data_IF_293147227194
#
_entry.id   IF_293147227194
#
_cell.length_a   1.000
_cell.length_b   1.000
_cell.length_c   1.000
_cell.angle_alpha   90.00
_cell.angle_beta   90.00
_cell.angle_gamma   90.00
#
_symmetry.space_group_name_H-M   'P 1'
#
loop_
_entity.id
_entity.type
_entity.pdbx_description
1 polymer ?
#
# COMPACT_ATOMS: atom_id res chain seq x y z
N UNK A 1 -8.91 60.44 -26.86
CA UNK A 1 -10.47 60.51 -25.91
C UNK A 1 -11.48 59.43 -26.83
N UNK A 2 -11.13 58.74 -26.00
CA UNK A 2 -13.14 57.92 -25.42
C UNK A 2 -14.08 57.95 -26.23
N UNK A 3 -14.50 55.70 -26.27
CA UNK A 3 -15.51 55.36 -26.42
C UNK A 3 -16.78 55.47 -26.49
N UNK A 4 -17.68 54.82 -26.97
CA UNK A 4 -18.28 54.10 -26.48
C UNK A 4 -19.45 53.35 -27.06
N UNK A 5 -19.58 51.89 -26.77
CA UNK A 5 -20.64 50.98 -27.15
C UNK A 5 -21.70 50.92 -27.32
N UNK A 6 -22.58 50.43 -28.46
CA UNK A 6 -24.11 49.69 -28.06
C UNK A 6 -24.37 48.76 -28.23
N UNK A 7 -24.93 47.77 -27.07
CA UNK A 7 -25.01 46.36 -26.86
C UNK A 7 -26.13 46.01 -28.00
N UNK A 8 -26.02 45.17 -28.30
CA UNK A 8 -27.27 43.62 -28.57
C UNK A 8 -27.60 42.90 -27.63
N UNK A 9 -29.06 42.70 -27.44
CA UNK A 9 -29.33 42.22 -26.38
C UNK A 9 -28.97 40.38 -25.81
N UNK A 10 -29.42 40.34 -24.78
CA UNK A 10 -28.75 38.67 -23.96
C UNK A 10 -30.19 37.91 -24.73
N UNK A 11 -29.77 36.80 -24.73
CA UNK A 11 -30.32 35.45 -25.04
C UNK A 11 -30.46 34.95 -23.53
N UNK A 12 -31.73 34.42 -23.20
CA UNK A 12 -32.13 34.04 -22.28
C UNK A 12 -31.13 32.43 -21.34
N UNK A 13 -31.07 32.39 -20.44
CA UNK A 13 -30.32 31.16 -19.67
C UNK A 13 -31.11 29.71 -19.62
N UNK A 14 -32.20 29.96 -20.21
CA UNK A 14 -33.16 29.07 -19.82
C UNK A 14 -33.24 27.89 -21.70
N UNK A 15 -32.42 28.76 -22.07
CA UNK A 15 -32.52 27.84 -23.81
C UNK A 15 -31.28 27.32 -23.84
N UNK A 16 -30.24 27.63 -23.45
CA UNK A 16 -28.85 27.17 -23.04
C UNK A 16 -29.01 25.94 -21.75
N UNK A 17 -29.94 25.83 -20.72
CA UNK A 17 -29.89 25.01 -20.05
C UNK A 17 -30.67 23.71 -20.74
N UNK A 18 -31.48 23.44 -21.59
CA UNK A 18 -32.19 23.02 -21.88
C UNK A 18 -31.64 21.97 -23.35
N UNK A 19 -30.84 23.01 -23.95
CA UNK A 19 -29.90 22.28 -25.04
C UNK A 19 -28.58 21.40 -24.44
N UNK A 20 -28.27 21.59 -23.23
CA UNK A 20 -27.34 20.78 -22.56
C UNK A 20 -27.85 19.78 -21.99
N UNK A 21 -29.58 19.61 -21.19
CA UNK A 21 -29.98 18.95 -20.99
C UNK A 21 -30.33 17.63 -21.98
N UNK A 22 -30.60 18.13 -23.35
CA UNK A 22 -30.69 17.09 -24.20
C UNK A 22 -29.36 16.63 -24.73
N UNK A 23 -28.39 17.47 -25.28
CA UNK A 23 -27.37 16.65 -25.35
C UNK A 23 -26.52 15.62 -24.50
N UNK A 24 -27.41 15.78 -22.88
CA UNK A 24 -26.81 14.60 -21.94
C UNK A 24 -27.40 13.14 -22.05
N UNK A 25 -29.03 13.55 -21.96
CA UNK A 25 -30.00 12.49 -22.14
C UNK A 25 -29.65 11.15 -23.38
N UNK A 26 -28.98 12.67 -24.69
CA UNK A 26 -28.82 11.50 -25.92
C UNK A 26 -28.44 10.58 -25.76
N UNK A 27 -27.14 10.27 -25.27
CA UNK A 27 -25.79 9.64 -25.06
C UNK A 27 -25.84 8.30 -24.14
N UNK A 28 -27.06 8.14 -23.63
CA UNK A 28 -27.60 7.12 -22.42
C UNK A 28 -28.36 5.73 -23.71
N UNK A 29 -28.91 6.22 -24.91
CA UNK A 29 -29.34 5.30 -25.47
C UNK A 29 -28.52 4.13 -26.21
N UNK A 30 -28.47 2.46 -25.74
CA UNK A 30 -27.89 1.85 -26.11
C UNK A 30 -27.58 1.95 -27.35
N UNK A 31 -26.23 1.88 -27.77
CA UNK A 31 -25.38 0.95 -29.11
C UNK A 31 -24.11 0.46 -27.99
N UNK A 32 -24.60 -1.17 -28.41
CA UNK A 32 -23.48 -1.79 -28.52
C UNK A 32 -23.00 -1.91 -29.90
N UNK A 33 -21.56 -1.28 -30.09
CA UNK A 33 -20.53 -1.54 -31.50
C UNK A 33 -19.46 -2.13 -31.18
N UNK A 34 -18.80 -2.54 -32.09
CA UNK A 34 -17.54 -3.57 -31.86
C UNK A 34 -16.17 -2.61 -31.76
N UNK A 35 -15.03 -2.95 -30.83
CA UNK A 35 -13.92 -2.96 -30.97
C UNK A 35 -12.94 -2.12 -32.05
N UNK A 36 -13.22 -1.12 -32.85
CA UNK A 36 -12.49 -0.46 -33.15
C UNK A 36 -11.58 0.53 -32.07
N UNK A 37 -10.79 0.95 -31.86
CA UNK A 37 -10.27 1.91 -30.90
C UNK A 37 -10.08 3.38 -30.86
N UNK A 38 -11.33 3.32 -30.20
CA UNK A 38 -12.02 4.98 -30.16
C UNK A 38 -11.06 5.92 -29.02
N UNK A 39 -10.76 6.80 -29.78
CA UNK A 39 -9.62 7.96 -29.17
C UNK A 39 -10.78 8.44 -27.64
N UNK A 40 -10.32 8.12 -26.83
CA UNK A 40 -11.10 8.50 -25.34
C UNK A 40 -10.38 9.83 -25.19
N UNK A 41 -11.22 10.92 -25.21
CA UNK A 41 -10.45 12.24 -25.52
C UNK A 41 -10.86 12.34 -23.53
N UNK A 42 -11.23 11.98 -22.76
CA UNK A 42 -11.58 12.19 -21.27
C UNK A 42 -9.94 11.02 -20.95
N UNK A 43 -9.78 10.31 -21.23
CA UNK A 43 -8.24 9.86 -20.96
C UNK A 43 -7.23 10.58 -21.19
N UNK A 44 -6.93 10.75 -22.76
CA UNK A 44 -6.07 11.97 -23.10
C UNK A 44 -5.93 13.02 -22.40
N UNK A 45 -6.92 14.04 -21.99
CA UNK A 45 -7.23 15.09 -20.87
C UNK A 45 -6.42 14.77 -19.84
N UNK A 46 -6.68 13.55 -19.16
CA UNK A 46 -6.75 12.86 -17.67
C UNK A 46 -5.01 12.72 -17.60
N UNK A 47 -4.47 11.73 -19.22
CA UNK A 47 -2.93 12.18 -18.82
C UNK A 47 -2.15 13.07 -19.06
N UNK A 48 -3.13 14.31 -20.02
CA UNK A 48 -2.31 15.44 -20.36
C UNK A 48 -2.29 15.86 -19.06
N UNK A 49 -3.34 15.78 -17.97
CA UNK A 49 -2.81 16.73 -16.80
C UNK A 49 -2.16 16.07 -15.61
N UNK A 50 -1.59 14.78 -16.07
CA UNK A 50 -0.14 14.64 -15.37
C UNK A 50 1.22 14.92 -16.46
N UNK A 51 1.16 15.51 -17.01
CA UNK A 51 1.98 16.15 -17.65
C UNK A 51 2.95 15.55 -19.23
N UNK A 52 1.61 14.41 -19.56
CA UNK A 52 2.15 13.49 -20.36
C UNK A 52 1.28 13.43 -21.81
N UNK A 53 1.89 14.32 -23.07
CA UNK A 53 0.60 14.08 -23.96
C UNK A 53 1.07 13.13 -24.99
N UNK A 54 -0.65 12.69 -25.26
CA UNK A 54 -0.39 11.74 -26.05
C UNK A 54 -0.07 11.74 -27.40
N UNK A 55 0.75 11.12 -28.30
CA UNK A 55 1.37 11.86 -29.55
C UNK A 55 -0.07 11.19 -30.58
N UNK A 56 -0.08 9.78 -30.47
CA UNK A 56 -0.24 8.72 -31.22
C UNK A 56 -1.49 7.99 -30.62
N UNK A 57 -1.37 6.21 -30.05
CA UNK A 57 -1.89 5.58 -30.25
C UNK A 57 -1.97 5.47 -28.26
N UNK A 58 -3.17 5.46 -27.76
CA UNK A 58 -2.67 5.00 -25.91
C UNK A 58 -4.03 3.52 -25.75
N UNK A 59 -3.02 2.77 -25.43
CA UNK A 59 -3.74 1.42 -24.87
C UNK A 59 -4.35 1.54 -23.14
N UNK A 60 -5.67 0.94 -23.23
CA UNK A 60 -6.37 1.71 -21.79
C UNK A 60 -6.30 0.12 -21.69
N UNK A 61 -5.99 -0.26 -20.10
CA UNK A 61 -6.71 -1.39 -18.94
C UNK A 61 -6.68 -2.69 -20.30
N UNK A 62 -5.59 -3.04 -20.82
CA UNK A 62 -5.83 -4.10 -21.94
C UNK A 62 -5.83 -5.33 -20.28
N UNK A 63 -6.27 -6.22 -21.35
CA UNK A 63 -6.77 -7.23 -20.40
C UNK A 63 -4.91 -8.40 -20.39
N UNK A 64 -4.11 -9.67 -19.70
CA UNK A 64 -3.18 -9.74 -19.93
C UNK A 64 -2.98 -10.49 -21.25
N UNK A 65 -4.18 -11.35 -21.81
CA UNK A 65 -3.90 -11.88 -23.07
C UNK A 65 -3.87 -10.62 -24.27
N UNK A 66 -4.15 -9.41 -24.59
CA UNK A 66 -4.05 -8.30 -25.50
C UNK A 66 -2.74 -8.26 -24.83
N UNK A 67 -2.41 -7.66 -23.86
CA UNK A 67 -0.45 -7.30 -23.66
C UNK A 67 0.22 -7.88 -24.05
N UNK A 68 0.28 -9.51 -24.01
CA UNK A 68 0.96 -10.54 -24.49
C UNK A 68 0.84 -10.58 -26.09
N UNK A 69 -0.15 -10.18 -26.95
CA UNK A 69 -0.23 -10.14 -28.21
C UNK A 69 0.87 -8.73 -28.68
N UNK A 70 0.82 -7.65 -27.85
CA UNK A 70 1.74 -6.54 -27.76
C UNK A 70 3.16 -6.64 -27.21
N UNK A 71 3.40 -8.10 -27.52
CA UNK A 71 5.17 -8.04 -27.25
C UNK A 71 5.33 -8.14 -25.86
N UNK A 72 5.12 -8.24 -25.05
CA UNK A 72 5.21 -8.72 -23.35
C UNK A 72 6.43 -9.46 -23.55
N UNK A 73 7.63 -9.74 -22.93
CA UNK A 73 8.36 -10.79 -22.31
C UNK A 73 8.54 -10.52 -21.33
N UNK A 74 7.91 -11.82 -20.56
CA UNK A 74 7.84 -12.23 -19.00
C UNK A 74 9.40 -11.40 -18.62
N UNK A 75 9.41 -10.19 -17.78
CA UNK A 75 10.35 -9.65 -16.87
C UNK A 75 10.95 -10.51 -16.22
N UNK A 76 12.35 -10.79 -16.46
CA UNK A 76 13.17 -11.66 -14.97
C UNK A 76 12.62 -10.73 -14.28
N UNK A 77 12.25 -11.36 -13.05
CA UNK A 77 12.49 -11.30 -11.70
C UNK A 77 13.31 -10.22 -11.11
N UNK A 78 13.29 -8.85 -10.54
CA UNK A 78 14.57 -8.21 -10.13
C UNK A 78 14.34 -8.06 -8.35
N UNK A 79 15.16 -7.81 -8.17
CA UNK A 79 15.53 -7.85 -6.47
C UNK A 79 16.56 -6.55 -6.18
N UNK A 80 16.25 -5.57 -5.17
CA UNK A 80 17.31 -5.26 -4.74
C UNK A 80 17.21 -3.54 -5.67
N UNK A 81 16.50 -3.55 -5.96
CA UNK A 81 16.00 -1.79 -7.09
C UNK A 81 16.57 -0.80 -6.22
N UNK A 82 17.09 0.05 -6.26
CA UNK A 82 17.01 1.28 -5.50
C UNK A 82 15.70 1.81 -5.52
N UNK A 83 15.58 2.35 -4.31
CA UNK A 83 14.11 3.26 -3.76
C UNK A 83 14.65 4.30 -2.98
N UNK A 84 14.53 5.42 -3.99
CA UNK A 84 14.59 7.06 -3.55
C UNK A 84 13.06 7.25 -2.58
N UNK A 85 12.95 7.99 -1.73
CA UNK A 85 11.52 8.40 -1.47
C UNK A 85 11.96 9.83 -0.78
N UNK A 86 10.88 10.78 -1.25
CA UNK A 86 10.88 12.24 -1.09
C UNK A 86 9.47 12.34 -0.25
N UNK A 87 9.87 12.65 1.53
CA UNK A 87 9.25 13.25 2.25
C UNK A 87 9.91 12.37 3.83
N UNK A 88 9.03 13.26 4.69
CA UNK A 88 9.81 12.80 6.19
C UNK A 88 9.33 11.20 6.50
N UNK A 89 10.39 10.05 5.74
CA UNK A 89 9.93 8.77 5.66
C UNK A 89 10.86 8.46 6.83
N UNK A 90 10.12 7.45 7.36
CA UNK A 90 11.01 6.40 8.06
C UNK A 90 11.45 5.10 7.86
N UNK A 91 12.91 4.60 8.11
CA UNK A 91 13.46 3.47 7.92
C UNK A 91 14.75 3.64 6.66
N UNK A 92 15.45 4.61 7.14
CA UNK A 92 16.77 5.07 6.14
C UNK A 92 17.04 4.63 4.59
N UNK A 93 15.77 4.88 4.13
CA UNK A 93 15.86 5.15 2.27
C UNK A 93 16.15 6.71 2.05
N UNK A 94 17.22 6.46 0.73
CA UNK A 94 17.79 7.70 0.59
C UNK A 94 16.47 8.44 0.28
N UNK A 95 17.11 10.16 0.38
CA UNK A 95 16.10 11.18 0.17
C UNK A 95 16.42 11.67 -0.89
N UNK A 96 15.49 12.36 -1.82
CA UNK A 96 15.75 13.16 -3.07
C UNK A 96 15.00 14.30 -2.80
N UNK A 97 15.91 15.70 -3.03
CA UNK A 97 15.47 16.63 -3.15
C UNK A 97 13.77 16.79 -3.97
N UNK A 98 13.27 17.89 -3.49
CA UNK A 98 12.11 18.24 -4.62
C UNK A 98 12.19 19.15 -5.60
N UNK A 99 13.79 19.65 -6.05
CA UNK A 99 14.14 20.12 -7.33
C UNK A 99 14.72 19.08 -8.18
N UNK A 100 15.55 17.78 -7.89
CA UNK A 100 15.76 16.84 -8.29
C UNK A 100 14.46 15.71 -8.92
N UNK A 101 13.49 15.62 -7.81
CA UNK A 101 12.38 14.88 -8.21
C UNK A 101 11.75 15.34 -9.41
N UNK A 102 11.14 16.66 -9.55
CA UNK A 102 10.82 17.64 -10.45
C UNK A 102 11.59 17.59 -11.60
N UNK A 103 12.83 17.37 -11.83
CA UNK A 103 13.84 17.10 -12.65
C UNK A 103 13.35 16.20 -13.63
N UNK A 104 13.02 15.10 -12.63
CA UNK A 104 13.32 13.78 -13.51
C UNK A 104 11.59 13.35 -13.92
N UNK A 105 11.08 13.95 -13.05
CA UNK A 105 9.67 13.98 -13.34
C UNK A 105 9.23 14.92 -14.90
N UNK A 106 9.79 15.79 -14.73
CA UNK A 106 9.88 16.31 -16.92
C UNK A 106 11.05 15.92 -17.18
N UNK A 107 11.57 14.94 -17.28
CA UNK A 107 12.30 14.52 -18.43
C UNK A 107 11.74 13.15 -18.28
N UNK A 108 10.97 12.25 -17.66
CA UNK A 108 10.28 10.73 -17.53
C UNK A 108 8.89 11.55 -18.69
N UNK A 109 8.37 12.49 -18.09
CA UNK A 109 6.72 12.81 -18.93
C UNK A 109 7.26 13.18 -19.96
N UNK A 110 8.60 14.17 -20.76
CA UNK A 110 8.67 14.59 -22.35
C UNK A 110 9.07 13.32 -22.81
N UNK A 111 10.20 12.12 -22.28
CA UNK A 111 10.19 10.85 -22.62
C UNK A 111 8.68 10.11 -23.62
N UNK A 112 7.66 10.08 -22.47
CA UNK A 112 6.57 9.35 -22.19
C UNK A 112 5.83 10.43 -23.68
N UNK A 113 5.83 11.67 -23.85
CA UNK A 113 4.86 12.38 -24.66
C UNK A 113 5.40 12.19 -26.14
N UNK A 114 6.89 11.29 -25.79
CA UNK A 114 7.70 11.42 -27.49
C UNK A 114 7.11 9.80 -28.02
N UNK A 115 6.68 8.86 -27.05
CA UNK A 115 6.31 7.58 -27.55
C UNK A 115 4.99 7.62 -28.30
N UNK A 116 5.39 6.43 -29.89
CA UNK A 116 3.73 6.74 -29.95
C UNK A 116 2.59 5.89 -29.57
N UNK A 117 2.85 4.55 -28.42
CA UNK A 117 2.40 3.65 -27.83
C UNK A 117 2.31 3.61 -26.83
N UNK A 118 1.69 4.46 -26.10
CA UNK A 118 1.49 4.57 -24.61
C UNK A 118 0.24 3.58 -24.13
N UNK A 119 0.77 2.90 -23.06
CA UNK A 119 0.02 1.71 -22.08
C UNK A 119 -0.46 2.32 -21.18
N UNK A 120 -2.09 2.20 -20.69
CA UNK A 120 -2.26 2.91 -19.17
C UNK A 120 -2.76 1.72 -18.74
N UNK A 121 -2.89 1.63 -17.26
CA UNK A 121 -3.77 1.02 -16.71
C UNK A 121 -3.92 1.64 -15.49
N UNK A 122 -5.25 1.54 -15.70
CA UNK A 122 -5.88 2.17 -13.75
C UNK A 122 -6.16 1.12 -12.84
N UNK A 123 -5.95 1.02 -11.56
CA UNK A 123 -6.24 0.10 -10.67
C UNK A 123 -6.32 0.45 -9.10
N UNK A 124 -6.15 -0.07 -7.72
CA UNK A 124 -5.94 0.45 -7.16
C UNK A 124 -5.13 -0.22 -6.01
N UNK A 125 -5.07 0.31 -4.74
CA UNK A 125 -4.55 -0.30 -3.76
C UNK A 125 -5.42 -0.06 -2.55
N UNK A 126 -5.46 -1.17 -1.88
CA UNK A 126 -7.05 -1.37 -1.14
C UNK A 126 -8.01 -2.21 -2.05
N UNK A 127 -8.27 -3.15 -0.95
CA UNK A 127 -9.54 -3.98 -1.70
C UNK A 127 -10.94 -3.48 -1.51
N UNK A 128 -11.35 -2.42 -0.40
CA UNK A 128 -12.44 -1.91 -0.51
C UNK A 128 -12.56 -0.88 -1.03
N UNK A 129 -13.67 -0.39 -1.73
CA UNK A 129 -14.29 0.73 -2.64
C UNK A 129 -14.33 1.83 -1.68
N UNK A 130 -14.46 2.22 -0.28
CA UNK A 130 -14.38 3.31 0.99
C UNK A 130 -13.37 3.39 1.61
N UNK A 131 -12.24 2.51 1.08
CA UNK A 131 -10.74 3.18 1.66
C UNK A 131 -9.63 2.23 0.46
N UNK A 132 -10.11 2.69 -0.71
CA UNK A 132 -8.73 2.59 -1.38
C UNK A 132 -8.19 4.07 -1.98
N UNK A 133 -6.80 3.73 -2.74
CA UNK A 133 -6.14 4.47 -3.07
C UNK A 133 -5.93 4.35 -5.04
N UNK A 134 -6.79 4.82 -5.62
CA UNK A 134 -6.99 4.89 -6.85
C UNK A 134 -5.59 5.04 -7.56
N UNK A 135 -5.04 4.08 -8.58
CA UNK A 135 -3.91 4.08 -8.95
C UNK A 135 -3.83 4.72 -10.67
N UNK A 136 -3.47 5.09 -11.65
CA UNK A 136 -3.18 5.13 -13.09
C UNK A 136 -1.56 4.71 -13.42
N UNK A 137 -1.38 3.81 -13.96
CA UNK A 137 -0.27 3.69 -14.39
C UNK A 137 -0.29 4.47 -15.81
N UNK A 138 0.88 4.75 -16.57
CA UNK A 138 1.86 5.47 -17.66
C UNK A 138 2.68 4.65 -17.73
N UNK A 139 2.59 3.89 -19.13
CA UNK A 139 4.21 3.71 -19.16
C UNK A 139 3.97 3.54 -21.20
N UNK A 140 5.76 3.18 -21.41
CA UNK A 140 6.16 3.17 -22.17
C UNK A 140 6.51 1.53 -23.04
N UNK A 141 6.02 0.96 -21.56
CA UNK A 141 6.16 -0.58 -22.22
C UNK A 141 4.95 -1.50 -21.36
N UNK A 142 4.76 -2.54 -22.74
CA UNK A 142 3.60 -3.45 -21.98
C UNK A 142 3.90 -4.49 -21.20
N UNK A 143 5.19 -4.67 -20.84
CA UNK A 143 5.39 -5.56 -19.75
C UNK A 143 5.57 -4.98 -18.44
N UNK A 144 5.60 -3.71 -18.59
CA UNK A 144 5.51 -2.85 -16.97
C UNK A 144 4.13 -3.13 -16.42
N UNK A 145 3.21 -3.04 -17.23
CA UNK A 145 1.82 -2.88 -17.06
C UNK A 145 0.97 -4.23 -16.77
N UNK A 146 1.70 -5.45 -17.42
CA UNK A 146 1.58 -6.86 -17.04
C UNK A 146 1.96 -7.37 -15.35
N UNK A 147 3.43 -6.77 -15.10
CA UNK A 147 3.46 -6.61 -13.88
C UNK A 147 3.26 -5.81 -12.78
N UNK A 148 2.54 -4.77 -12.91
CA UNK A 148 1.79 -3.89 -12.17
C UNK A 148 0.28 -4.31 -11.79
N UNK A 149 -0.25 -4.64 -12.93
CA UNK A 149 -1.66 -5.63 -12.81
C UNK A 149 -2.08 -6.39 -12.08
N UNK A 150 -0.71 -7.13 -11.82
CA UNK A 150 -0.30 -8.31 -10.72
C UNK A 150 -0.34 -7.83 -9.44
N UNK A 151 -0.02 -6.49 -9.33
CA UNK A 151 -0.12 -6.07 -8.04
C UNK A 151 -1.25 -5.17 -7.65
N UNK A 152 -1.82 -4.04 -8.55
CA UNK A 152 -2.59 -3.52 -8.10
C UNK A 152 -4.33 -4.49 -8.75
N UNK A 153 -4.98 -3.75 -7.83
CA UNK A 153 -6.62 -4.05 -7.84
C UNK A 153 -7.37 -3.90 -8.90
N UNK A 154 -8.11 -5.14 -9.43
CA UNK A 154 -8.63 -3.94 -10.27
C UNK A 154 -10.15 -3.42 -9.84
N UNK A 155 -10.31 -2.31 -10.56
CA UNK A 155 -11.40 -1.10 -10.36
C UNK A 155 -12.52 -1.48 -11.41
N UNK A 156 -13.91 -1.46 -10.72
CA UNK A 156 -14.65 -1.30 -11.91
C UNK A 156 -14.84 0.15 -12.94
N UNK A 157 -14.69 -0.62 -14.27
CA UNK A 157 -15.10 0.64 -15.47
C UNK A 157 -16.28 1.87 -14.68
N UNK A 158 -15.49 2.82 -14.54
CA UNK A 158 -15.72 3.97 -14.17
C UNK A 158 -15.53 5.18 -15.59
N UNK A 159 -16.08 6.30 -15.50
CA UNK A 159 -16.15 7.66 -16.21
C UNK A 159 -14.66 8.32 -15.59
N UNK A 160 -13.53 7.94 -16.94
CA UNK A 160 -12.14 8.73 -16.10
C UNK A 160 -12.23 10.28 -16.93
N UNK A 161 -11.70 10.46 -15.26
CA UNK A 161 -11.17 11.94 -15.29
C UNK A 161 -9.52 12.31 -14.83
N UNK A 162 -9.44 13.53 -14.71
CA UNK A 162 -8.23 14.12 -14.07
C UNK A 162 -7.88 13.44 -12.68
N UNK A 163 -9.40 13.51 -12.03
CA UNK A 163 -9.78 13.33 -10.18
C UNK A 163 -9.76 12.24 -9.90
N UNK A 164 -10.07 11.39 -10.98
CA UNK A 164 -10.48 9.48 -10.66
C UNK A 164 -9.18 8.94 -9.83
N UNK A 165 -7.68 8.80 -10.13
CA UNK A 165 -6.39 8.75 -9.65
C UNK A 165 -5.78 9.65 -9.48
N UNK A 166 -5.59 9.84 -7.48
CA UNK A 166 -5.26 10.40 -7.32
C UNK A 166 -3.41 9.88 -7.56
N UNK A 167 -3.00 8.81 -7.30
CA UNK A 167 -1.84 8.14 -7.59
C UNK A 167 -1.06 7.94 -8.76
N UNK A 168 -0.36 8.13 -9.24
CA UNK A 168 0.11 8.34 -10.40
C UNK A 168 1.48 7.18 -10.54
N UNK A 169 1.55 6.49 -11.87
CA UNK A 169 2.73 6.10 -11.32
C UNK A 169 3.41 5.98 -13.23
N UNK A 170 4.60 6.49 -13.45
CA UNK A 170 5.22 6.67 -14.41
C UNK A 170 6.28 5.71 -14.55
N UNK A 171 6.03 4.59 -16.22
CA UNK A 171 7.61 3.95 -16.44
C UNK A 171 7.93 4.42 -17.61
N UNK A 172 9.02 4.62 -17.39
CA UNK A 172 9.84 4.90 -18.63
C UNK A 172 11.15 4.04 -18.81
N UNK A 173 10.79 2.95 -19.27
CA UNK A 173 11.63 1.57 -19.18
C UNK A 173 13.07 1.93 -20.53
N UNK A 174 13.00 3.08 -21.25
CA UNK A 174 13.81 3.20 -22.69
C UNK A 174 14.35 4.53 -22.34
N UNK A 175 14.19 4.65 -21.06
CA UNK A 175 15.18 6.37 -20.54
C UNK A 175 16.70 6.38 -20.54
N UNK A 176 17.20 7.26 -21.21
CA UNK A 176 18.56 6.79 -21.18
C UNK A 176 19.48 7.02 -19.92
N UNK A 177 20.56 6.04 -19.70
CA UNK A 177 21.49 6.56 -18.58
C UNK A 177 21.93 7.95 -17.83
N UNK A 178 21.61 8.55 -18.61
CA UNK A 178 21.90 10.15 -18.50
C UNK A 178 20.77 10.83 -16.98
N UNK A 179 19.78 10.13 -17.58
CA UNK A 179 18.81 10.77 -15.99
C UNK A 179 19.36 9.66 -14.99
N UNK A 180 19.91 8.81 -14.88
CA UNK A 180 20.31 7.83 -13.82
C UNK A 180 21.53 8.85 -13.06
N UNK A 181 22.51 9.65 -13.68
CA UNK A 181 23.50 10.53 -13.24
C UNK A 181 22.70 11.63 -12.43
N UNK A 182 21.61 11.95 -12.31
CA UNK A 182 20.95 13.03 -11.59
C UNK A 182 20.41 12.67 -9.76
N UNK A 183 21.05 11.31 -10.00
CA UNK A 183 20.64 10.35 -8.40
C UNK A 183 21.80 10.02 -8.06
N UNK A 184 23.03 10.08 -8.52
CA UNK A 184 24.53 9.66 -8.06
C UNK A 184 24.63 8.54 -8.97
N UNK A 185 26.46 8.63 -9.46
CA UNK A 185 26.85 7.62 -10.12
C UNK A 185 27.12 6.55 -9.20
N UNK A 186 26.49 5.42 -9.29
CA UNK A 186 26.67 4.16 -8.95
C UNK A 186 26.38 2.98 -9.83
N UNK A 187 27.02 1.52 -10.28
CA UNK A 187 26.95 0.56 -10.74
C UNK A 187 25.62 -0.24 -10.02
N UNK A 188 25.00 0.28 -8.90
CA UNK A 188 23.77 -0.59 -8.30
C UNK A 188 22.11 -0.22 -9.48
N UNK A 189 22.39 1.42 -10.13
CA UNK A 189 21.47 1.76 -10.88
C UNK A 189 21.01 0.96 -12.45
N UNK A 190 21.98 -0.15 -12.46
CA UNK A 190 22.41 -0.79 -13.97
C UNK A 190 21.25 -1.30 -14.39
N UNK A 191 20.28 -1.50 -13.52
CA UNK A 191 19.01 -2.79 -14.06
C UNK A 191 17.91 -1.15 -13.75
N UNK A 192 17.94 -0.41 -12.97
CA UNK A 192 16.87 0.61 -12.88
C UNK A 192 16.79 1.38 -11.77
N UNK A 193 15.92 2.45 -11.32
CA UNK A 193 15.89 2.74 -10.13
C UNK A 193 14.02 3.20 -10.17
N UNK A 194 14.18 3.67 -9.05
CA UNK A 194 12.38 3.58 -8.34
C UNK A 194 12.67 4.92 -7.15
N UNK A 195 11.82 6.11 -7.87
CA UNK A 195 11.78 7.32 -7.12
C UNK A 195 10.25 7.58 -6.71
N UNK A 196 9.97 7.95 -5.61
CA UNK A 196 8.71 8.01 -5.01
C UNK A 196 8.62 9.72 -4.23
N UNK A 197 7.68 10.59 -4.42
CA UNK A 197 7.09 11.51 -3.76
C UNK A 197 5.82 11.33 -3.73
N UNK A 198 5.63 11.06 -1.89
CA UNK A 198 4.20 11.04 -0.89
C UNK A 198 3.50 11.74 -1.23
N UNK A 199 3.74 13.26 -1.06
CA UNK A 199 2.74 14.46 -1.06
C UNK A 199 2.36 14.81 -2.31
N UNK A 200 3.12 14.29 -3.75
CA UNK A 200 2.90 14.31 -4.92
C UNK A 200 2.08 13.00 -5.46
N UNK A 201 2.02 11.83 -4.63
CA UNK A 201 1.11 10.64 -4.47
C UNK A 201 2.09 10.13 -6.13
N UNK A 202 3.02 10.20 -6.19
CA UNK A 202 4.00 10.18 -8.13
C UNK A 202 4.91 9.09 -7.43
N UNK A 203 4.61 8.20 -8.27
CA UNK A 203 5.95 7.11 -8.44
C UNK A 203 6.69 6.99 -9.72
N UNK A 204 7.91 7.16 -10.03
CA UNK A 204 8.57 7.17 -11.36
C UNK A 204 9.60 5.79 -11.24
N UNK A 205 9.38 4.95 -12.10
CA UNK A 205 9.96 3.93 -12.76
C UNK A 205 11.03 4.15 -13.68
N UNK A 206 12.10 4.03 -13.57
CA UNK A 206 13.21 4.12 -14.73
C UNK A 206 13.98 2.57 -15.15
N UNK A 207 14.07 2.34 -16.54
CA UNK A 207 15.01 0.78 -16.78
C UNK A 207 13.71 0.12 -16.70
N UNK A 208 14.17 -1.20 -15.79
CA UNK A 208 13.59 -2.04 -15.25
C UNK A 208 13.00 -2.32 -14.43
N UNK A 209 13.52 -0.99 -13.67
CA UNK A 209 12.69 -1.05 -11.99
C UNK A 209 11.25 -1.57 -11.84
N UNK A 210 10.53 -1.66 -12.74
CA UNK A 210 8.74 -2.44 -12.89
C UNK A 210 9.02 -3.75 -12.42
N UNK A 211 10.35 -4.69 -12.35
CA UNK A 211 10.15 -5.79 -12.47
C UNK A 211 10.43 -6.20 -10.83
N UNK A 212 11.00 -5.72 -10.14
CA UNK A 212 11.18 -5.91 -8.55
C UNK A 212 9.76 -5.44 -7.70
N UNK A 213 9.04 -6.55 -7.67
CA UNK A 213 7.64 -6.97 -6.82
C UNK A 213 7.71 -5.99 -5.41
N UNK A 214 8.62 -6.68 -4.56
CA UNK A 214 8.71 -6.25 -3.41
C UNK A 214 8.90 -5.17 -3.11
N UNK A 215 10.13 -4.20 -4.01
CA UNK A 215 10.30 -2.15 -4.09
C UNK A 215 8.67 -1.84 -4.61
N UNK A 216 8.16 -2.55 -5.53
CA UNK A 216 6.73 -1.55 -5.90
C UNK A 216 6.13 -1.32 -4.71
N UNK A 217 5.97 -2.81 -3.87
CA UNK A 217 4.62 -3.18 -3.09
C UNK A 217 5.21 -1.93 -1.70
N UNK A 218 6.31 -1.88 -1.41
CA UNK A 218 6.88 -1.18 -0.95
C UNK A 218 6.78 0.54 -0.88
N UNK A 219 6.87 0.80 -1.83
CA UNK A 219 6.71 2.19 -2.70
C UNK A 219 5.38 2.66 -2.59
N UNK A 220 4.31 1.55 -2.85
CA UNK A 220 2.89 1.61 -3.00
C UNK A 220 2.02 1.72 -1.77
N UNK A 221 2.37 0.74 -0.94
CA UNK A 221 2.00 0.86 0.72
C UNK A 221 2.08 2.67 1.19
N UNK A 222 3.75 2.70 0.71
CA UNK A 222 4.23 4.25 1.74
C UNK A 222 2.94 5.53 0.77
N UNK A 223 3.30 5.18 -0.40
CA UNK A 223 2.32 6.30 -1.69
C UNK A 223 0.94 6.22 -1.10
N UNK A 224 0.13 4.98 -0.84
CA UNK A 224 -1.18 5.22 -0.46
C UNK A 224 -1.50 5.18 0.78
N UNK A 225 -1.13 5.20 1.66
CA UNK A 225 -1.01 5.85 3.30
C UNK A 225 -1.64 6.77 3.50
N UNK A 226 -1.49 7.94 3.12
CA UNK A 226 -1.69 9.02 3.42
C UNK A 226 -3.53 9.04 3.00
N UNK A 227 -3.67 8.35 1.75
CA UNK A 227 -4.55 8.42 0.97
C UNK A 227 -5.95 7.81 1.61
N UNK A 228 -5.65 6.86 1.81
CA UNK A 228 -6.38 5.66 2.80
C UNK A 228 -6.58 6.37 4.33
N UNK A 229 -5.94 6.86 4.81
CA UNK A 229 -6.32 7.48 6.40
C UNK A 229 -7.08 8.55 6.05
N UNK A 230 -6.91 9.64 5.03
CA UNK A 230 -7.97 10.58 4.80
C UNK A 230 -9.34 9.98 4.18
N UNK A 231 -9.44 8.70 3.48
CA UNK A 231 -10.26 8.05 3.75
C UNK A 231 -10.62 7.33 5.12
N UNK A 232 -10.25 7.90 6.24
CA UNK A 232 -10.55 6.91 7.55
C UNK A 232 -10.48 5.50 7.79
N UNK A 233 -9.73 5.07 7.04
CA UNK A 233 -8.84 3.77 6.78
C UNK A 233 -7.26 4.00 7.80
N UNK A 234 -7.24 2.89 8.40
CA UNK A 234 -6.14 2.88 8.96
C UNK A 234 -4.88 1.71 8.82
N UNK A 235 -3.96 2.43 8.05
CA UNK A 235 -3.05 1.30 7.19
C UNK A 235 -2.24 0.28 8.11
N UNK A 236 -2.16 -0.83 8.56
CA UNK A 236 -1.35 -1.35 9.58
C UNK A 236 -0.65 -2.24 8.50
N UNK A 237 0.70 -2.37 8.85
CA UNK A 237 1.77 -3.69 8.50
C UNK A 237 0.82 -5.15 9.38
N UNK A 238 0.35 -5.65 8.45
CA UNK A 238 0.06 -7.00 9.42
C UNK A 238 -0.57 -7.91 8.13
N UNK A 239 -1.53 -8.60 8.39
CA UNK A 239 -1.85 -9.81 7.75
C UNK A 239 -3.08 -10.04 8.50
N UNK A 240 -4.45 -10.48 7.16
CA UNK A 240 -5.78 -11.18 7.69
C UNK A 240 -5.37 -12.38 7.88
N UNK A 241 -5.98 -13.31 8.48
CA UNK A 241 -6.27 -14.41 8.11
C UNK A 241 -7.91 -15.05 8.38
N UNK A 242 -8.32 -15.84 7.83
CA UNK A 242 -9.80 -16.37 7.79
C UNK A 242 -9.76 -18.07 8.12
N UNK A 243 -9.94 -17.91 9.78
CA UNK A 243 -10.00 -18.79 10.55
C UNK A 243 -11.23 -18.95 11.19
N UNK A 244 -11.73 -20.30 11.17
CA UNK A 244 -13.20 -20.72 11.70
C UNK A 244 -14.67 -20.00 11.19
N UNK A 245 -14.43 -19.10 9.85
CA UNK A 245 -15.70 -17.99 9.33
C UNK A 245 -15.27 -16.78 10.56
N UNK A 246 -14.24 -16.60 10.82
CA UNK A 246 -14.09 -14.85 11.62
C UNK A 246 -12.63 -14.75 10.85
N UNK A 247 -12.77 -13.34 11.04
CA UNK A 247 -11.31 -12.55 10.91
C UNK A 247 -10.26 -12.33 11.77
N UNK A 248 -9.15 -12.55 11.43
CA UNK A 248 -8.01 -12.12 12.73
C UNK A 248 -7.07 -11.16 12.21
N UNK A 249 -6.87 -10.21 12.78
CA UNK A 249 -5.38 -9.63 12.37
C UNK A 249 -4.43 -9.98 12.97
N UNK A 250 -2.69 -10.01 12.34
CA UNK A 250 -2.05 -11.01 12.68
C UNK A 250 -0.72 -9.73 12.36
N UNK A 251 -0.24 -9.18 13.54
CA UNK A 251 1.19 -8.75 13.47
C UNK A 251 2.24 -9.38 13.52
N UNK A 252 3.14 -10.11 13.06
CA UNK A 252 4.24 -10.84 12.93
C UNK A 252 5.26 -10.58 12.30
N UNK A 253 6.70 -11.16 12.80
CA UNK A 253 7.94 -10.68 12.01
C UNK A 253 7.50 -11.34 10.67
N UNK A 254 8.15 -10.79 9.55
CA UNK A 254 7.98 -11.78 8.39
C UNK A 254 8.78 -13.00 7.99
N UNK A 255 9.55 -13.37 9.03
CA UNK A 255 9.87 -14.41 8.86
C UNK A 255 9.49 -15.85 9.32
N UNK A 256 8.58 -15.23 10.66
CA UNK A 256 7.36 -16.24 11.33
C UNK A 256 6.18 -16.65 10.28
N UNK A 257 6.05 -15.69 9.60
CA UNK A 257 5.14 -15.79 8.08
C UNK A 257 5.74 -16.64 7.13
N UNK A 258 6.97 -16.27 6.64
CA UNK A 258 7.42 -17.43 5.86
C UNK A 258 7.45 -18.67 5.96
N UNK A 259 8.33 -18.71 7.69
CA UNK A 259 8.36 -20.42 7.62
C UNK A 259 7.20 -21.29 8.38
N UNK A 260 6.29 -20.38 8.44
CA UNK A 260 4.68 -21.70 8.63
C UNK A 260 4.05 -21.79 7.19
N UNK A 261 3.69 -22.87 6.89
CA UNK A 261 2.73 -23.39 5.75
C UNK A 261 1.68 -23.37 6.06
N UNK A 262 0.92 -23.65 7.29
CA UNK A 262 -0.01 -23.37 7.63
C UNK A 262 -0.80 -22.07 8.05
N UNK A 263 -0.08 -21.32 8.51
CA UNK A 263 -0.54 -19.58 8.31
C UNK A 263 -0.67 -19.49 7.04
N UNK A 264 0.43 -19.60 5.86
CA UNK A 264 0.24 -19.17 4.77
C UNK A 264 -1.09 -19.86 3.84
N UNK A 265 -1.43 -21.02 4.14
CA UNK A 265 -2.59 -21.59 3.21
C UNK A 265 -4.11 -21.29 3.99
N UNK A 266 -4.00 -20.39 5.29
CA UNK A 266 -5.35 -19.52 5.59
C UNK A 266 -4.96 -17.74 5.39
N UNK A 267 -4.02 -17.62 5.20
CA UNK A 267 -3.59 -16.08 4.72
C UNK A 267 -4.59 -15.46 3.62
N UNK A 268 -5.49 -14.29 3.50
CA UNK A 268 -6.49 -13.27 2.54
C UNK A 268 -5.28 -13.17 1.76
N UNK A 269 -4.14 -12.34 2.02
CA UNK A 269 -3.48 -12.26 0.99
C UNK A 269 -1.98 -12.57 1.30
N UNK A 270 -1.13 -12.73 0.74
CA UNK A 270 0.56 -13.42 1.31
C UNK A 270 1.38 -11.94 1.70
N UNK A 271 0.96 -10.74 1.10
CA UNK A 271 1.69 -9.31 1.08
C UNK A 271 1.20 -9.10 2.32
N UNK A 272 2.04 -8.16 3.25
CA UNK A 272 2.09 -7.65 4.63
C UNK A 272 1.03 -6.34 3.61
N UNK A 273 -0.13 -5.99 4.63
CA UNK A 273 -0.47 -4.28 4.77
C UNK A 273 -2.60 -4.92 4.58
N UNK A 274 -2.38 -4.22 5.55
CA UNK A 274 -4.13 -4.37 6.18
C UNK A 274 -4.55 -2.77 6.04
N UNK A 275 -5.73 -2.63 5.51
CA UNK A 275 -6.85 -1.27 6.03
C UNK A 275 -7.65 -1.03 6.92
N UNK A 276 -8.04 -0.78 8.15
CA UNK A 276 -8.77 -1.23 9.50
C UNK A 276 -9.82 0.53 8.94
N UNK A 277 -11.03 0.11 9.20
CA UNK A 277 -11.90 0.70 8.82
C UNK A 277 -12.87 0.62 9.82
N UNK A 278 -13.78 1.89 9.82
CA UNK A 278 -14.87 1.70 10.95
C UNK A 278 -16.51 0.80 10.98
N UNK A 279 -16.07 0.06 9.71
CA UNK A 279 -16.92 -0.80 8.97
C UNK A 279 -16.88 -2.28 8.80
N UNK A 280 -15.11 -2.33 8.48
CA UNK A 280 -14.79 -3.01 7.73
C UNK A 280 -13.43 -3.24 7.68
N UNK A 281 -12.20 -4.81 7.32
CA UNK A 281 -11.18 -4.38 6.85
C UNK A 281 -11.07 -4.71 5.61
N UNK A 282 -9.80 -4.29 4.95
CA UNK A 282 -9.58 -4.75 3.63
C UNK A 282 -8.21 -4.94 3.25
N UNK A 283 -7.10 -5.64 2.31
CA UNK A 283 -5.98 -5.51 2.08
C UNK A 283 -5.36 -4.71 0.94
N UNK A 284 -3.69 -4.39 1.31
CA UNK A 284 -3.27 -3.19 0.09
C UNK A 284 -3.41 -3.62 -1.26
N UNK A 285 -2.73 -5.38 -1.08
CA UNK A 285 -2.87 -5.61 -2.17
C UNK A 285 -3.59 -7.50 -2.80
N UNK A 286 -3.87 -7.65 -4.26
CA UNK A 286 -4.05 -9.11 -4.57
C UNK A 286 -4.46 -10.05 -3.41
N UNK A 287 -5.23 -10.70 -2.93
CA UNK A 287 -6.13 -12.06 -2.34
C UNK A 287 -5.59 -13.45 -3.65
N UNK A 288 -5.58 -14.24 -2.80
CA UNK A 288 -4.79 -15.51 -3.68
C UNK A 288 -5.89 -16.08 -4.33
N UNK A 289 -7.27 -15.61 -3.92
CA UNK A 289 -8.44 -15.09 -4.65
C UNK A 289 -8.39 -14.04 -5.81
N UNK A 290 -8.53 -14.03 -7.03
CA UNK A 290 -8.73 -12.72 -7.67
C UNK A 290 -9.44 -11.73 -7.67
N UNK A 291 -10.57 -12.07 -6.70
CA UNK A 291 -11.80 -11.31 -6.14
C UNK A 291 -11.63 -10.74 -5.08
N UNK A 292 -12.15 -8.84 -5.16
CA UNK A 292 -12.56 -8.10 -4.31
C UNK A 292 -12.76 -8.84 -2.85
N UNK A 293 -12.21 -9.37 -1.89
CA UNK A 293 -12.99 -9.52 -0.77
C UNK A 293 -13.20 -8.49 0.03
N UNK A 294 -14.57 -8.08 0.56
CA UNK A 294 -14.33 -7.33 1.83
C UNK A 294 -14.55 -7.99 2.78
N UNK A 295 -13.56 -7.22 3.94
CA UNK A 295 -13.79 -8.59 5.02
C UNK A 295 -14.84 -7.75 5.93
N UNK A 296 -15.37 -8.35 7.25
CA UNK A 296 -15.56 -7.59 8.40
C UNK A 296 -14.29 -6.95 9.57
N UNK A 297 -14.58 -6.46 10.49
CA UNK A 297 -14.00 -6.24 11.35
C UNK A 297 -13.18 -7.21 11.92
N UNK A 298 -11.68 -7.53 12.34
CA UNK A 298 -11.10 -8.62 12.77
C UNK A 298 -11.83 -8.85 13.98
N UNK A 299 -12.05 -10.09 14.51
CA UNK A 299 -13.08 -10.51 15.64
C UNK A 299 -11.88 -10.39 16.44
N UNK A 300 -11.00 -10.26 16.56
CA UNK A 300 -9.40 -11.28 17.22
C UNK A 300 -8.45 -10.29 16.53
N UNK A 301 -7.49 -9.92 17.55
CA UNK A 301 -6.25 -9.28 16.87
C UNK A 301 -4.90 -10.06 17.79
N UNK A 302 -3.88 -10.71 17.00
CA UNK A 302 -2.88 -11.46 17.20
C UNK A 302 -1.49 -10.89 17.39
N UNK A 303 -0.45 -10.44 18.44
CA UNK A 303 1.09 -9.99 18.31
C UNK A 303 1.42 -11.38 18.46
N UNK A 304 2.64 -11.13 17.46
CA UNK A 304 3.79 -12.36 17.93
C UNK A 304 4.69 -11.97 17.58
N UNK A 305 5.16 -12.67 19.05
CA UNK A 305 6.56 -11.84 19.25
C UNK A 305 7.84 -13.30 18.99
N UNK A 306 8.83 -13.20 19.05
CA UNK A 306 9.78 -14.46 18.88
C UNK A 306 10.50 -14.24 20.25
N UNK A 307 10.75 -14.77 20.77
CA UNK A 307 11.43 -14.82 22.43
C UNK A 307 11.92 -15.71 22.51
N UNK A 308 13.52 -16.51 22.66
CA UNK A 308 14.01 -17.44 22.52
C UNK A 308 14.41 -17.51 24.06
N UNK A 309 14.90 -16.40 24.50
CA UNK A 309 15.08 -16.58 26.80
C UNK A 309 13.76 -17.07 27.18
N UNK A 310 12.70 -17.15 26.39
CA UNK A 310 11.34 -17.80 27.25
C UNK A 310 10.87 -16.71 28.78
N UNK A 311 11.32 -15.10 28.34
CA UNK A 311 10.92 -14.28 29.24
C UNK A 311 9.92 -13.96 28.72
N UNK A 312 9.11 -13.81 27.78
CA UNK A 312 7.83 -13.90 27.37
C UNK A 312 6.84 -15.82 27.46
N UNK A 313 5.55 -15.35 28.10
CA UNK A 313 4.68 -16.63 27.89
C UNK A 313 4.68 -17.32 26.68
N UNK A 314 3.94 -18.30 26.75
CA UNK A 314 3.52 -18.79 24.98
C UNK A 314 2.75 -18.31 24.61
N UNK A 315 1.31 -17.54 25.67
CA UNK A 315 0.05 -16.90 25.18
C UNK A 315 -0.24 -16.07 26.24
N UNK A 316 -0.36 -14.58 25.84
CA UNK A 316 -1.13 -14.04 27.22
C UNK A 316 -1.82 -13.19 26.44
N UNK A 317 -2.93 -12.84 26.99
CA UNK A 317 -4.25 -11.71 27.03
C UNK A 317 -3.67 -10.41 27.39
N UNK A 318 -3.58 -9.47 26.16
CA UNK A 318 -3.34 -8.42 26.26
C UNK A 318 -4.56 -7.20 26.26
N UNK A 319 -4.04 -6.11 27.56
CA UNK A 319 -5.07 -5.43 27.48
C UNK A 319 -4.88 -4.52 26.24
N UNK A 320 -5.42 -3.33 25.87
CA UNK A 320 -5.54 -2.74 24.54
C UNK A 320 -3.94 -1.51 24.30
N UNK A 321 -3.28 -1.38 25.62
CA UNK A 321 -2.54 -0.31 25.58
C UNK A 321 -1.19 -1.30 25.52
N UNK A 322 -0.78 -2.47 25.83
CA UNK A 322 -0.37 -3.48 26.18
C UNK A 322 0.04 -3.80 24.68
N UNK A 323 -0.90 -4.02 23.81
CA UNK A 323 -0.87 -4.78 22.30
C UNK A 323 -0.61 -3.38 21.78
N UNK A 324 -0.95 -1.97 22.00
CA UNK A 324 -0.47 -1.23 21.48
C UNK A 324 1.54 -1.06 21.69
N UNK A 325 1.76 -1.45 23.02
CA UNK A 325 2.96 -1.60 23.50
C UNK A 325 4.06 -2.38 22.63
N UNK A 326 3.93 -3.69 22.38
CA UNK A 326 4.05 -5.10 22.14
C UNK A 326 4.32 -4.29 20.27
N UNK A 327 2.97 -3.91 19.63
CA UNK A 327 3.19 -3.24 18.34
C UNK A 327 4.21 -2.73 18.22
N UNK A 328 3.76 -1.28 18.86
CA UNK A 328 4.95 -0.36 18.75
C UNK A 328 6.23 -0.95 19.21
N UNK A 329 6.80 -1.89 19.99
CA UNK A 329 8.02 -2.60 20.26
C UNK A 329 8.56 -3.14 18.72
N UNK A 330 7.52 -3.91 18.02
CA UNK A 330 8.27 -5.35 17.29
C UNK A 330 8.82 -5.92 17.45
N UNK A 331 9.18 -7.02 18.96
CA UNK A 331 10.41 -7.55 18.98
C UNK A 331 10.31 -8.65 18.49
N UNK A 332 11.78 -9.23 18.18
CA UNK A 332 12.32 -10.71 17.64
C UNK A 332 13.29 -10.71 17.86
N UNK A 333 13.93 -11.77 19.13
CA UNK A 333 15.07 -12.02 19.23
C UNK A 333 15.78 -11.22 20.01
N UNK A 334 15.62 -9.66 20.82
CA UNK A 334 16.81 -8.98 21.11
C UNK A 334 16.55 -7.49 20.03
N UNK A 335 16.17 -8.09 18.84
CA UNK A 335 16.05 -7.31 17.18
C UNK A 335 14.59 -6.43 17.70
N UNK A 336 14.33 -5.20 17.72
CA UNK A 336 13.14 -4.45 17.71
C UNK A 336 12.76 -3.71 15.91
N UNK A 337 11.51 -4.13 15.45
CA UNK A 337 10.87 -3.80 14.05
C UNK A 337 9.62 -2.89 14.53
N UNK A 338 9.88 -1.73 14.85
CA UNK A 338 8.77 -1.14 15.49
C UNK A 338 7.54 -0.88 14.58
N UNK A 339 6.83 -1.22 14.88
CA UNK A 339 5.52 -1.48 14.27
C UNK A 339 5.07 -2.43 13.06
N UNK A 340 6.30 -3.59 13.18
CA UNK A 340 7.04 -4.27 11.99
C UNK A 340 6.80 -4.06 10.69
N UNK A 341 7.29 -2.86 10.58
CA UNK A 341 7.25 -2.04 9.30
C UNK A 341 8.73 -2.01 9.00
N UNK A 342 9.15 -2.41 8.03
CA UNK A 342 10.55 -2.41 7.09
C UNK A 342 10.53 -1.74 6.00
N UNK A 343 9.27 -1.40 5.58
CA UNK A 343 9.04 -0.30 4.49
C UNK A 343 9.28 0.95 4.58
N UNK A 344 9.53 1.76 3.42
CA UNK A 344 9.22 3.51 4.19
C UNK A 344 7.64 3.48 4.60
N UNK A 345 7.52 4.44 5.38
CA UNK A 345 6.17 5.03 6.35
C UNK A 345 6.30 6.67 6.10
N UNK A 346 5.04 7.26 5.53
CA UNK A 346 4.87 8.05 6.02
C UNK A 346 4.56 8.93 7.37
N UNK A 347 3.53 7.94 8.28
CA UNK A 347 3.45 8.14 9.63
C UNK A 347 4.33 7.71 10.52
N UNK A 348 4.14 8.34 11.49
CA UNK A 348 5.13 8.43 12.75
C UNK A 348 5.08 7.04 13.11
N UNK A 349 5.57 6.25 13.84
CA UNK A 349 5.03 4.67 14.59
C UNK A 349 4.52 5.14 15.97
N UNK A 350 4.47 5.54 16.51
CA UNK A 350 4.14 6.09 17.47
C UNK A 350 2.78 6.78 17.29
N UNK A 351 2.07 7.56 16.52
CA UNK A 351 0.83 8.07 16.27
C UNK A 351 0.37 6.82 15.15
N UNK A 352 1.07 5.77 14.70
CA UNK A 352 0.53 4.15 14.71
C UNK A 352 -0.41 3.68 15.17
N UNK A 353 0.23 3.65 16.30
CA UNK A 353 0.44 2.79 17.63
C UNK A 353 -0.64 3.42 18.97
N UNK A 354 -0.89 4.71 18.15
CA UNK A 354 -1.54 5.37 19.12
C UNK A 354 -3.03 4.94 18.34
N UNK A 355 -2.87 5.01 17.30
CA UNK A 355 -4.50 4.87 16.34
C UNK A 355 -4.98 3.81 16.35
N UNK A 356 -4.13 2.51 16.26
CA UNK A 356 -4.37 1.15 16.83
C UNK A 356 -4.75 0.79 18.24
N UNK A 357 -3.95 1.51 19.49
CA UNK A 357 -5.19 1.56 20.74
C UNK A 357 -5.87 1.76 20.76
N UNK A 358 -6.82 3.23 20.12
CA UNK A 358 -7.70 3.74 20.36
C UNK A 358 -8.76 2.67 19.58
N UNK A 359 -8.35 2.04 18.28
CA UNK A 359 -9.44 1.24 17.85
C UNK A 359 -9.47 0.17 18.48
N UNK A 360 -8.88 -0.60 18.87
CA UNK A 360 -8.77 -1.89 20.19
C UNK A 360 -9.87 -1.92 21.24
N UNK A 361 -9.22 -0.36 22.27
CA UNK A 361 -10.32 0.41 22.98
C UNK A 361 -11.63 0.34 22.89
N UNK A 362 -11.99 0.99 21.39
CA UNK A 362 -13.15 1.35 21.08
C UNK A 362 -13.76 0.30 20.89
N UNK A 363 -13.27 -1.05 19.85
CA UNK A 363 -13.88 -2.21 19.59
C UNK A 363 -14.21 -3.00 20.41
N UNK A 364 -13.35 -2.87 21.87
CA UNK A 364 -13.15 -4.32 22.62
C UNK A 364 -12.77 -5.16 22.06
N UNK A 365 -12.18 -5.04 20.74
CA UNK A 365 -11.59 -6.55 20.22
C UNK A 365 -10.21 -7.08 21.06
N UNK A 366 -10.56 -8.16 21.89
CA UNK A 366 -9.55 -9.15 22.12
C UNK A 366 -8.68 -9.38 21.63
N UNK A 367 -7.50 -9.16 22.46
CA UNK A 367 -6.05 -9.01 21.67
C UNK A 367 -5.38 -9.87 22.39
N UNK A 368 -4.36 -10.87 21.86
CA UNK A 368 -3.45 -11.78 22.19
C UNK A 368 -1.78 -11.44 21.83
N UNK A 369 -0.97 -11.89 22.80
CA UNK A 369 0.36 -12.01 22.76
C UNK A 369 0.35 -13.71 22.38
N UNK A 370 1.50 -13.87 21.58
CA UNK A 370 2.23 -15.13 21.13
C UNK A 370 3.40 -15.08 21.08
N UNK A 371 4.15 -15.89 21.88
CA UNK A 371 5.48 -16.44 21.55
C UNK A 371 5.72 -17.22 20.71
N UNK A 372 6.02 -16.94 19.58
CA UNK A 372 6.03 -18.07 18.08
C UNK A 372 7.82 -19.16 18.65
N UNK A 373 8.83 -18.86 19.54
CA UNK A 373 9.33 -19.39 20.47
C UNK A 373 9.50 -20.49 21.71
N UNK A 374 9.58 -21.60 22.28
CA UNK A 374 9.26 -22.05 23.18
C UNK A 374 10.99 -22.87 23.33
N UNK A 375 11.28 -22.48 24.95
CA UNK A 375 13.09 -23.29 25.01
C UNK A 375 13.64 -22.95 23.29
N UNK A 376 14.05 -21.56 23.30
CA UNK A 376 15.09 -21.27 22.48
C UNK A 376 14.38 -22.10 20.86
N UNK A 377 13.80 -22.77 20.63
CA UNK A 377 12.86 -23.42 19.60
C UNK A 377 11.86 -22.52 18.70
N UNK A 378 12.07 -22.37 17.33
CA UNK A 378 10.63 -22.06 17.23
C UNK A 378 9.56 -22.89 17.00
N UNK A 379 8.36 -22.71 17.55
CA UNK A 379 7.07 -23.85 17.66
C UNK A 379 6.65 -24.03 16.12
N UNK A 380 6.32 -25.12 16.02
CA UNK A 380 5.51 -25.83 14.80
C UNK A 380 4.58 -25.02 14.22
N UNK A 381 4.10 -25.37 12.90
CA UNK A 381 3.19 -24.14 12.55
C UNK A 381 1.53 -24.33 12.75
N UNK A 382 1.73 -26.07 12.59
CA UNK A 382 0.18 -26.47 13.51
C UNK A 382 0.21 -26.04 14.90
N UNK A 383 1.15 -25.98 15.43
CA UNK A 383 0.65 -25.61 17.18
C UNK A 383 0.80 -24.21 17.22
N UNK A 384 1.07 -23.05 16.22
CA UNK A 384 1.10 -21.53 16.41
C UNK A 384 -0.48 -21.65 15.75
N UNK A 385 -1.26 -22.50 14.74
CA UNK A 385 -2.06 -21.98 14.39
C UNK A 385 -3.33 -22.65 15.35
N UNK A 386 -3.01 -23.63 16.67
CA UNK A 386 -4.04 -23.99 17.70
C UNK A 386 -4.11 -22.78 18.09
N UNK A 387 -2.95 -22.20 18.53
CA UNK A 387 -2.70 -21.10 19.54
C UNK A 387 -3.55 -19.92 19.25
N UNK A 388 -3.84 -19.56 18.06
CA UNK A 388 -4.65 -18.75 17.10
C UNK A 388 -5.72 -18.99 17.20
N UNK A 389 -6.32 -20.30 17.06
CA UNK A 389 -7.67 -20.82 16.77
C UNK A 389 -8.24 -20.52 18.36
N UNK A 390 -7.01 -21.23 19.52
CA UNK A 390 -7.27 -20.93 20.82
C UNK A 390 -7.87 -19.69 21.33
N UNK A 391 -6.91 -18.68 21.01
CA UNK A 391 -7.05 -17.31 21.17
C UNK A 391 -8.87 -16.68 20.83
N UNK A 392 -9.41 -17.31 19.20
CA UNK A 392 -10.32 -16.81 19.18
C UNK A 392 -11.74 -17.16 19.91
N UNK A 393 -11.39 -18.20 20.49
CA UNK A 393 -12.89 -19.21 21.36
C UNK A 393 -12.61 -18.88 22.69
N UNK A 394 -11.67 -17.82 22.72
CA UNK A 394 -11.63 -17.20 24.10
C UNK A 394 -11.47 -18.21 25.56
N UNK A 395 -10.72 -19.65 25.00
CA UNK A 395 -10.79 -20.67 25.79
C UNK A 395 -9.50 -20.48 26.82
N UNK A 396 -8.76 -19.44 26.60
CA UNK A 396 -7.14 -19.47 26.91
C UNK A 396 -7.42 -19.24 28.51
N UNK A 397 -6.53 -20.29 28.99
CA UNK A 397 -5.58 -19.88 30.93
C UNK A 397 -5.00 -18.76 30.88
N UNK A 398 -6.09 -18.14 31.88
CA UNK A 398 -4.79 -16.39 32.05
C UNK A 398 -3.35 -16.99 32.88
N UNK A 399 -2.31 -17.19 31.69
CA UNK A 399 -1.20 -17.48 31.37
C UNK A 399 -0.37 -16.21 32.10
N UNK A 400 -0.30 -15.87 33.45
CA UNK A 400 0.75 -14.70 33.89
C UNK A 400 1.95 -15.64 33.96
N UNK A 401 3.29 -15.25 33.68
CA UNK A 401 4.43 -15.58 34.38
C UNK A 401 5.03 -15.13 35.33
N UNK A 402 5.67 -15.29 36.68
CA UNK A 402 5.62 -14.58 37.49
C UNK A 402 6.90 -13.84 37.14
N UNK A 403 7.55 -12.52 38.03
CA UNK A 403 8.45 -11.93 37.26
C UNK A 403 9.80 -12.18 37.58
N UNK A 404 10.73 -13.12 36.84
CA UNK A 404 11.74 -14.03 37.06
C UNK A 404 13.18 -12.97 36.49
N UNK A 405 14.25 -13.22 36.43
CA UNK A 405 15.38 -12.49 36.25
C UNK A 405 15.17 -12.10 35.05
N UNK A 406 15.03 -13.39 33.86
CA UNK A 406 14.44 -13.34 32.53
C UNK A 406 13.75 -12.10 32.12
N UNK A 407 12.71 -11.93 32.90
CA UNK A 407 11.14 -11.31 32.41
C UNK A 407 11.68 -10.01 32.74
N UNK A 408 12.44 -9.88 33.89
CA UNK A 408 13.02 -8.36 34.36
C UNK A 408 14.04 -7.57 33.53
N UNK A 409 15.06 -8.76 32.94
CA UNK A 409 15.88 -8.17 31.42
C UNK A 409 15.27 -7.97 30.11
N UNK A 410 14.33 -8.81 30.17
CA UNK A 410 13.40 -8.49 28.59
C UNK A 410 12.31 -6.49 28.72
N UNK A 411 12.15 -6.93 30.04
CA UNK A 411 11.00 -5.39 30.34
C UNK A 411 11.92 -4.42 30.49
N UNK A 412 12.96 -4.61 30.83
CA UNK A 412 14.47 -3.63 30.61
C UNK A 412 14.55 -3.25 29.30
N UNK A 413 14.93 -3.99 28.23
CA UNK A 413 15.28 -4.04 27.13
C UNK A 413 14.45 -3.12 26.30
N UNK A 414 13.14 -3.79 26.62
CA UNK A 414 12.08 -3.08 25.95
C UNK A 414 11.61 -1.60 26.43
N UNK A 415 12.06 -1.35 27.48
CA UNK A 415 11.81 -0.02 28.01
C UNK A 415 12.97 0.91 28.21
N UNK A 416 14.01 0.13 27.83
CA UNK A 416 15.55 1.13 26.81
C UNK A 416 15.09 1.38 25.56
N UNK A 417 14.67 0.49 24.58
CA UNK A 417 14.14 0.98 23.36
C UNK A 417 13.28 1.88 22.89
N UNK A 418 12.11 1.65 23.88
CA UNK A 418 10.88 2.11 23.71
C UNK A 418 11.20 3.91 24.04
N UNK A 419 11.69 4.08 25.42
CA UNK A 419 12.04 5.50 26.20
C UNK A 419 13.36 6.10 25.11
N UNK A 420 14.11 5.29 24.84
CA UNK A 420 15.21 6.39 23.95
C UNK A 420 14.97 6.99 23.03
N UNK A 421 13.46 5.76 22.40
CA UNK A 421 13.02 6.21 20.89
C UNK A 421 12.16 7.42 20.94
N UNK A 422 11.11 7.12 21.72
CA UNK A 422 9.54 7.50 21.65
C UNK A 422 9.09 8.26 23.15
N UNK A 423 10.18 8.54 24.26
CA UNK A 423 9.79 8.64 25.78
C UNK A 423 9.33 9.73 26.39
N UNK A 424 9.36 11.25 25.38
CA UNK A 424 8.40 12.02 26.05
C UNK A 424 7.13 11.83 25.93
N UNK A 425 6.78 10.77 24.48
CA UNK A 425 5.23 11.01 24.40
C UNK A 425 4.53 9.88 24.45
N UNK A 426 5.11 8.84 25.31
CA UNK A 426 4.52 7.60 25.38
C UNK A 426 3.46 7.62 26.31
N UNK A 427 2.03 7.12 25.80
CA UNK A 427 1.14 7.48 26.95
C UNK A 427 1.41 6.47 28.08
N UNK A 428 0.60 6.62 29.09
CA UNK A 428 1.05 6.07 30.44
C UNK A 428 0.02 4.44 30.02
N UNK A 429 -0.90 3.92 29.62
CA UNK A 429 -1.56 3.06 29.24
C UNK A 429 -0.62 1.77 28.23
N UNK A 430 0.50 2.00 27.53
CA UNK A 430 1.14 1.65 26.96
C UNK A 430 2.45 1.31 27.76
N UNK A 431 2.21 0.00 28.19
CA UNK A 431 3.07 -1.29 29.31
C UNK A 431 3.19 -2.47 28.77
N UNK A 432 4.64 -3.37 29.31
CA UNK A 432 4.76 -4.43 29.15
C UNK A 432 4.21 -5.37 29.52
#
# INVERSE_FOLDING_TARGET
MLGLLRRRAASSPAASLQLFQCWYHRSSERLLPCRDQEVSYGLNWAIAARGVVVKDKVFYNLEPSELQKSGTTYAERLSGTPLHVKGNVIGGFPDISGAQFAKLLKQVTFHLSSISSLYVQDGAIGSSAECDAKVRVISDNPSAIMSLSNILQKIPDRAISHDTCPLTIYVASSISTNVRNALGSGTQYANGVAVADIERSSLILCGKAFADSTMLKHALTALAAPILSARGGLPVPGWLLSCAGSIVLLFAPVEVIKSCSEIQDVLVSTDSGVVISSKQSSVLFPTKSRAPQLFTKPATVVVVSSDSTDALPLVSKLTPGQAAYHFLAGYEDGKFVPAYNRAPSPFDQLALANSLFLHLKNDKTPTYLINAKSSGKQIDGKDLMRLIELAQSNGMPDSSKPEDTRVAELKGKYRGFISGKFGKYLPEEFSF
#
